data_IF_061820757433
#
_entry.id   IF_061820757433
#
_cell.length_a   1.000
_cell.length_b   1.000
_cell.length_c   1.000
_cell.angle_alpha   90.00
_cell.angle_beta   90.00
_cell.angle_gamma   90.00
#
_symmetry.space_group_name_H-M   'P 1'
#
loop_
_entity.id
_entity.type
_entity.pdbx_description
1 polymer ?
#
# COMPACT_ATOMS: atom_id res chain seq x y z
N UNK A 1 -1.44 27.38 34.83
CA UNK A 1 -0.66 26.20 33.87
C UNK A 1 -0.32 27.28 32.84
N UNK A 2 0.75 27.22 32.44
CA UNK A 2 1.18 27.84 30.99
C UNK A 2 1.45 27.07 29.90
N UNK A 3 0.90 27.00 29.34
CA UNK A 3 0.62 26.20 27.53
C UNK A 3 1.46 27.61 26.89
N UNK A 4 2.61 26.80 25.97
CA UNK A 4 3.12 27.95 25.04
C UNK A 4 3.24 27.03 23.76
N UNK A 5 3.01 27.05 22.44
CA UNK A 5 2.98 26.07 21.12
C UNK A 5 2.40 24.88 21.85
N UNK A 6 1.81 24.63 22.59
CA UNK A 6 0.95 23.22 22.71
C UNK A 6 2.30 22.32 23.27
N UNK A 7 2.92 22.88 24.37
CA UNK A 7 4.01 22.47 25.39
C UNK A 7 3.63 23.22 26.48
N UNK A 8 3.40 22.23 27.63
CA UNK A 8 3.51 22.34 29.06
C UNK A 8 4.14 23.27 29.62
N UNK A 9 4.51 23.88 30.76
CA UNK A 9 5.58 24.40 31.53
C UNK A 9 5.10 24.94 33.21
N UNK A 10 5.88 24.70 33.73
CA UNK A 10 5.70 25.24 35.06
C UNK A 10 6.40 26.16 35.97
N UNK A 11 6.24 26.82 36.84
CA UNK A 11 6.58 28.05 37.43
C UNK A 11 7.56 27.04 38.80
N UNK A 12 7.48 25.74 38.98
CA UNK A 12 8.06 25.30 39.91
C UNK A 12 8.18 23.77 39.65
N UNK A 13 9.78 23.10 39.80
CA UNK A 13 10.45 22.43 39.57
C UNK A 13 9.48 21.06 39.03
N UNK A 14 9.77 20.50 37.64
CA UNK A 14 9.60 19.68 36.89
C UNK A 14 10.57 18.30 36.41
N UNK A 15 10.01 17.65 36.22
CA UNK A 15 11.52 15.93 35.88
C UNK A 15 11.66 16.47 34.07
N UNK A 16 12.78 15.82 33.71
CA UNK A 16 13.10 15.96 32.49
C UNK A 16 12.18 15.41 31.55
N UNK A 17 12.08 15.73 30.08
CA UNK A 17 11.64 14.46 29.34
C UNK A 17 12.46 13.34 29.21
N UNK A 18 11.95 12.40 29.39
CA UNK A 18 12.39 11.03 29.11
C UNK A 18 12.02 10.43 27.48
N UNK A 19 10.50 10.53 27.44
CA UNK A 19 10.06 9.39 26.55
C UNK A 19 9.46 10.05 25.88
N UNK A 20 9.08 9.49 24.36
CA UNK A 20 8.44 9.80 23.76
C UNK A 20 7.46 9.03 23.26
N UNK A 21 5.73 9.66 23.15
CA UNK A 21 4.37 8.50 22.74
C UNK A 21 5.31 7.80 21.95
N UNK A 22 5.19 6.09 21.41
CA UNK A 22 5.12 5.50 20.29
C UNK A 22 4.31 5.39 19.33
N UNK A 23 4.20 5.27 18.28
CA UNK A 23 3.22 5.01 17.03
C UNK A 23 2.57 4.35 17.30
N UNK A 24 1.01 3.76 17.50
CA UNK A 24 -0.30 3.01 17.64
C UNK A 24 -0.32 2.36 16.86
N UNK A 25 0.38 2.50 15.05
CA UNK A 25 0.16 2.09 13.63
C UNK A 25 1.39 1.53 13.46
N UNK A 26 1.11 -0.09 13.59
CA UNK A 26 2.01 -1.05 13.13
C UNK A 26 2.50 -0.80 11.72
N UNK A 27 1.86 -0.41 11.21
CA UNK A 27 2.43 0.14 9.36
C UNK A 27 2.86 -1.22 8.91
N UNK A 28 1.75 -2.67 9.01
CA UNK A 28 2.48 -3.52 8.59
C UNK A 28 2.40 -3.95 6.72
N UNK A 29 1.81 -3.31 6.01
CA UNK A 29 1.54 -3.48 4.34
C UNK A 29 2.97 -3.05 4.12
N UNK A 30 3.59 -2.02 4.72
CA UNK A 30 5.24 -1.38 3.82
C UNK A 30 6.26 -2.85 4.31
N UNK A 31 6.07 -2.85 5.43
CA UNK A 31 6.98 -4.34 6.24
C UNK A 31 6.42 -5.56 5.59
N UNK A 32 5.64 -5.60 4.24
CA UNK A 32 5.01 -7.32 4.01
C UNK A 32 5.97 -6.92 2.95
N UNK A 33 5.98 -8.47 2.25
CA UNK A 33 6.98 -8.72 1.25
C UNK A 33 5.50 -8.51 0.08
N UNK A 34 4.64 -8.12 0.01
CA UNK A 34 4.26 -7.25 -1.16
C UNK A 34 4.78 -6.38 -2.12
N UNK A 35 5.79 -5.77 -1.48
CA UNK A 35 6.66 -4.47 -2.23
C UNK A 35 7.50 -5.20 -3.25
N UNK A 36 7.91 -5.28 -4.22
CA UNK A 36 8.82 -5.24 -4.82
C UNK A 36 9.75 -4.36 -5.65
N UNK A 37 11.56 -4.18 -5.59
CA UNK A 37 11.97 -3.32 -6.15
C UNK A 37 12.24 -3.66 -7.46
N UNK A 38 11.97 -2.23 -8.08
CA UNK A 38 11.83 -2.78 -10.24
C UNK A 38 13.14 -1.45 -10.88
N UNK A 39 13.56 -2.35 -11.00
CA UNK A 39 15.26 -1.66 -11.47
C UNK A 39 14.73 -0.78 -12.88
N UNK A 40 13.68 -1.29 -13.31
CA UNK A 40 12.96 -0.54 -15.08
C UNK A 40 12.25 0.76 -14.69
N UNK A 41 11.55 0.87 -13.66
CA UNK A 41 11.00 1.70 -12.88
C UNK A 41 11.99 3.07 -12.56
N UNK A 42 13.37 2.25 -11.75
CA UNK A 42 14.20 3.19 -11.53
C UNK A 42 14.76 3.90 -12.92
N UNK A 43 15.21 2.88 -13.76
CA UNK A 43 16.28 3.95 -14.88
C UNK A 43 15.04 4.76 -15.59
N UNK A 44 13.63 4.39 -15.95
CA UNK A 44 12.69 5.13 -16.69
C UNK A 44 13.13 6.82 -15.58
N UNK A 45 12.93 6.66 -14.26
CA UNK A 45 12.56 8.09 -13.70
C UNK A 45 14.04 8.35 -13.32
N UNK A 46 15.25 7.80 -13.87
CA UNK A 46 16.81 8.01 -13.45
C UNK A 46 17.59 8.68 -14.70
N UNK A 47 16.84 7.77 -15.94
CA UNK A 47 17.60 8.40 -17.39
C UNK A 47 17.03 9.42 -18.25
N UNK A 48 15.78 9.56 -17.64
CA UNK A 48 14.81 10.70 -18.89
C UNK A 48 14.50 11.75 -18.01
N UNK A 49 15.16 13.04 -18.16
CA UNK A 49 14.71 14.50 -17.94
C UNK A 49 13.62 14.66 -17.25
N UNK A 50 13.43 14.04 -16.04
CA UNK A 50 12.63 14.21 -14.70
C UNK A 50 11.16 14.48 -14.69
N UNK A 51 10.65 13.27 -15.70
CA UNK A 51 9.48 13.02 -15.89
C UNK A 51 8.38 12.23 -14.73
N UNK A 52 7.71 13.07 -14.06
CA UNK A 52 6.69 12.54 -13.32
C UNK A 52 5.79 11.45 -13.53
N UNK A 53 6.00 10.66 -14.36
CA UNK A 53 5.28 10.09 -15.53
C UNK A 53 6.12 9.42 -16.67
N UNK A 54 6.10 7.37 -16.41
CA UNK A 54 6.45 6.71 -17.49
C UNK A 54 5.52 5.55 -17.77
N UNK A 55 5.66 5.17 -19.49
CA UNK A 55 5.02 4.60 -19.85
C UNK A 55 6.24 3.06 -20.14
N UNK A 56 5.71 2.16 -19.50
CA UNK A 56 6.97 0.51 -19.46
C UNK A 56 6.21 -0.11 -20.10
N UNK A 57 6.98 -0.81 -21.20
CA UNK A 57 6.64 -1.76 -22.19
C UNK A 57 6.35 -3.11 -21.68
N UNK A 58 5.42 -4.21 -21.83
CA UNK A 58 5.66 -5.37 -21.41
C UNK A 58 5.44 -6.51 -22.16
N UNK A 59 6.12 -7.52 -22.20
CA UNK A 59 5.95 -8.87 -23.70
C UNK A 59 5.00 -9.40 -23.37
N UNK A 60 3.91 -9.52 -24.39
CA UNK A 60 2.56 -10.22 -23.99
C UNK A 60 3.24 -11.82 -24.29
N UNK A 61 2.25 -12.76 -23.47
CA UNK A 61 2.77 -14.16 -24.06
C UNK A 61 2.07 -14.92 -25.12
N UNK A 62 3.30 -15.93 -25.93
CA UNK A 62 3.05 -16.52 -26.86
C UNK A 62 1.37 -17.24 -26.79
N UNK A 63 1.16 -16.93 -28.20
CA UNK A 63 -0.67 -17.83 -27.97
C UNK A 63 -0.61 -18.43 -29.56
N UNK A 64 -1.87 -19.24 -29.38
CA UNK A 64 -1.69 -20.22 -30.84
C UNK A 64 -2.47 -21.20 -30.37
N UNK A 65 -2.91 -22.18 -31.43
CA UNK A 65 -2.85 -23.70 -30.90
C UNK A 65 -2.07 -24.50 -31.90
N UNK A 66 -1.07 -25.53 -31.67
CA UNK A 66 -0.30 -26.42 -32.13
C UNK A 66 -1.50 -26.81 -33.53
N UNK A 67 -1.07 -27.01 -34.88
CA UNK A 67 -1.30 -27.53 -35.58
C UNK A 67 -0.72 -28.96 -35.84
N UNK A 68 -1.56 -29.93 -36.48
CA UNK A 68 -0.98 -30.92 -36.64
C UNK A 68 0.07 -31.37 -37.37
N UNK A 69 1.39 -31.56 -37.14
CA UNK A 69 2.34 -31.75 -38.05
C UNK A 69 2.14 -32.79 -39.11
N UNK A 70 1.41 -33.24 -40.25
CA UNK A 70 1.08 -34.36 -40.90
C UNK A 70 1.69 -34.26 -42.47
N UNK A 71 2.72 -32.91 -42.66
CA UNK A 71 3.04 -32.91 -43.82
C UNK A 71 2.17 -32.44 -44.91
N UNK A 72 1.02 -31.91 -44.63
CA UNK A 72 -0.25 -31.92 -45.68
C UNK A 72 -0.64 -30.28 -45.66
N UNK A 73 -0.63 -29.90 -44.47
CA UNK A 73 -0.81 -28.37 -43.56
C UNK A 73 -0.38 -26.98 -43.46
N UNK A 74 -0.18 -26.46 -44.15
CA UNK A 74 0.75 -24.96 -44.21
C UNK A 74 1.25 -24.48 -42.43
N UNK A 75 1.98 -24.38 -41.78
CA UNK A 75 2.23 -23.84 -40.79
C UNK A 75 1.81 -21.94 -40.67
N UNK A 76 0.47 -21.71 -40.54
CA UNK A 76 0.11 -20.21 -40.26
C UNK A 76 1.46 -19.94 -39.09
N UNK A 77 2.11 -18.36 -39.32
CA UNK A 77 3.08 -17.70 -38.19
C UNK A 77 1.69 -17.40 -37.26
N UNK A 78 1.97 -17.02 -36.09
CA UNK A 78 1.23 -16.01 -34.83
C UNK A 78 2.19 -14.98 -34.86
N UNK A 79 1.42 -13.66 -34.49
CA UNK A 79 2.46 -12.73 -34.04
C UNK A 79 2.53 -12.27 -32.71
N UNK A 80 3.47 -11.71 -31.95
CA UNK A 80 3.27 -11.57 -30.52
C UNK A 80 3.00 -10.38 -30.18
N UNK A 81 2.28 -10.10 -29.32
CA UNK A 81 1.46 -8.79 -28.60
C UNK A 81 2.65 -7.77 -27.52
N UNK A 82 2.28 -6.98 -27.35
CA UNK A 82 2.90 -6.29 -26.45
C UNK A 82 1.90 -5.35 -25.82
N UNK A 83 2.06 -5.32 -24.16
CA UNK A 83 1.78 -3.91 -23.30
C UNK A 83 2.12 -3.34 -22.78
N UNK A 84 0.96 -2.05 -22.25
CA UNK A 84 1.87 -0.99 -22.11
C UNK A 84 1.32 -0.33 -20.71
N UNK A 85 2.51 -0.05 -19.69
CA UNK A 85 2.14 -0.11 -18.20
C UNK A 85 2.50 1.41 -17.64
N UNK A 86 1.32 2.28 -17.49
CA UNK A 86 1.61 3.67 -16.93
C UNK A 86 1.93 3.56 -15.63
N UNK A 87 3.10 4.21 -15.37
CA UNK A 87 3.62 4.30 -13.80
C UNK A 87 3.80 5.77 -13.33
N UNK A 88 3.27 6.57 -12.17
CA UNK A 88 3.47 7.39 -11.73
C UNK A 88 4.19 7.60 -10.57
N UNK A 89 5.02 9.04 -10.70
CA UNK A 89 5.72 9.46 -9.03
C UNK A 89 5.15 9.87 -8.13
N UNK A 90 4.80 9.95 -7.13
CA UNK A 90 4.04 10.70 -5.85
C UNK A 90 5.22 11.37 -5.52
N UNK A 91 4.98 12.51 -5.33
CA UNK A 91 5.64 13.37 -3.99
C UNK A 91 5.02 13.84 -2.97
N UNK A 92 5.58 13.84 -1.65
CA UNK A 92 4.97 14.14 -0.20
C UNK A 92 6.23 14.83 0.63
N UNK A 93 5.62 15.91 0.89
CA UNK A 93 6.46 16.75 1.68
C UNK A 93 6.01 17.32 3.16
N UNK A 94 6.42 17.57 4.02
CA UNK A 94 6.39 18.16 5.29
C UNK A 94 7.49 19.27 6.03
N UNK A 95 6.62 19.81 6.97
CA UNK A 95 7.83 20.50 7.51
C UNK A 95 7.49 20.97 8.98
N UNK A 96 8.38 20.52 10.04
CA UNK A 96 7.98 20.88 11.22
C UNK A 96 9.26 21.98 11.83
N UNK A 97 8.56 22.94 12.66
CA UNK A 97 8.93 24.71 13.12
C UNK A 97 9.10 23.95 14.78
N UNK A 98 10.01 24.80 15.41
CA UNK A 98 10.69 24.91 16.77
C UNK A 98 11.00 26.32 16.89
N UNK A 99 10.60 26.72 18.04
CA UNK A 99 11.07 28.06 18.47
C UNK A 99 12.25 27.48 19.45
N UNK A 100 13.68 28.76 19.01
CA UNK A 100 14.59 28.44 20.32
C UNK A 100 14.03 29.03 21.75
N UNK A 101 13.17 29.93 22.00
CA UNK A 101 12.71 30.42 23.55
C UNK A 101 11.80 28.85 24.01
N UNK A 102 11.51 27.32 23.17
CA UNK A 102 10.73 26.70 24.21
C UNK A 102 12.21 25.92 24.44
N UNK A 103 12.96 25.78 23.67
CA UNK A 103 14.79 25.02 24.21
C UNK A 103 15.03 25.85 25.30
N UNK A 104 14.98 26.68 25.34
CA UNK A 104 15.64 27.94 26.48
C UNK A 104 14.89 27.66 27.79
N UNK A 105 13.36 27.73 27.74
CA UNK A 105 12.84 27.62 28.97
C UNK A 105 12.48 26.20 29.64
N UNK A 106 12.98 24.93 28.25
CA UNK A 106 12.83 23.53 28.76
C UNK A 106 14.13 22.79 29.47
N UNK A 107 15.08 23.90 29.16
CA UNK A 107 16.58 23.64 30.01
C UNK A 107 17.32 22.56 29.16
N UNK A 108 17.35 22.88 27.80
CA UNK A 108 18.32 22.62 27.18
C UNK A 108 17.00 21.01 26.13
N UNK A 109 15.94 20.82 25.87
CA UNK A 109 15.38 19.44 25.56
C UNK A 109 15.37 19.91 24.30
N UNK A 110 16.19 19.63 23.62
CA UNK A 110 16.28 19.72 21.99
C UNK A 110 15.15 19.06 20.99
N UNK A 111 13.70 19.69 21.13
CA UNK A 111 12.75 18.90 20.44
C UNK A 111 12.93 18.35 18.99
N UNK A 112 13.76 19.66 18.27
CA UNK A 112 13.99 18.97 16.69
C UNK A 112 14.73 17.49 16.67
N UNK A 113 15.51 17.49 17.50
CA UNK A 113 16.15 15.70 17.68
C UNK A 113 15.50 14.68 17.73
N UNK A 114 14.06 15.62 18.44
CA UNK A 114 13.30 14.52 18.84
C UNK A 114 12.03 13.96 17.63
N UNK A 115 12.04 15.13 16.72
CA UNK A 115 11.34 15.45 15.60
C UNK A 115 12.30 14.43 14.46
N UNK A 116 13.17 14.78 14.66
CA UNK A 116 14.09 13.95 13.50
C UNK A 116 14.35 12.61 13.91
N UNK A 117 14.04 12.24 14.96
CA UNK A 117 13.55 10.47 15.15
C UNK A 117 12.73 9.70 14.78
N UNK A 118 11.58 10.98 14.87
CA UNK A 118 10.32 10.56 14.22
C UNK A 118 9.76 10.99 13.00
N UNK A 119 10.79 11.22 12.17
CA UNK A 119 10.46 11.37 10.60
C UNK A 119 10.33 10.53 9.83
N UNK A 120 10.86 9.39 10.16
CA UNK A 120 11.13 8.39 9.58
C UNK A 120 9.49 7.21 9.31
N UNK A 121 9.03 7.27 10.46
CA UNK A 121 7.84 6.66 11.61
C UNK A 121 6.40 7.19 10.62
N UNK A 122 6.47 9.09 10.56
CA UNK A 122 5.38 9.65 9.64
C UNK A 122 5.55 9.24 8.21
N UNK A 123 7.05 8.97 7.76
CA UNK A 123 6.56 8.79 6.38
C UNK A 123 6.41 7.50 6.09
N UNK A 124 6.47 6.85 7.02
CA UNK A 124 5.90 5.26 6.38
C UNK A 124 4.07 5.17 6.79
N UNK A 125 3.73 5.93 7.32
CA UNK A 125 2.61 6.17 8.08
C UNK A 125 1.43 7.12 6.48
N UNK A 126 2.55 7.78 5.67
CA UNK A 126 1.90 8.19 4.62
C UNK A 126 2.30 7.13 3.28
N UNK A 127 2.96 6.56 3.20
CA UNK A 127 3.30 5.74 1.74
C UNK A 127 1.79 4.52 2.39
N UNK A 128 1.73 3.91 3.81
CA UNK A 128 0.79 3.15 3.90
C UNK A 128 -0.70 4.10 3.38
N UNK A 129 -0.91 4.98 4.03
CA UNK A 129 -2.32 5.92 3.22
C UNK A 129 -2.16 6.22 1.59
N UNK A 130 -1.39 5.93 0.88
CA UNK A 130 -0.81 6.32 -0.62
C UNK A 130 -1.27 5.09 -1.20
N UNK A 131 -0.36 3.66 -0.58
CA UNK A 131 -0.95 2.46 -0.90
C UNK A 131 -2.53 1.99 -0.44
N UNK A 132 -2.87 2.32 0.23
CA UNK A 132 -4.53 2.30 0.67
C UNK A 132 -5.17 3.21 -0.56
N UNK A 133 -5.34 4.06 -0.79
CA UNK A 133 -5.85 5.46 -1.82
C UNK A 133 -5.50 4.67 -2.91
N UNK A 134 -4.44 3.97 -3.40
CA UNK A 134 -4.28 3.32 -4.86
C UNK A 134 -5.27 1.60 -4.43
N UNK A 135 -4.97 1.27 -4.02
CA UNK A 135 -6.16 0.47 -3.83
C UNK A 135 -7.33 0.54 -4.23
N UNK A 136 -8.17 1.70 -2.92
CA UNK A 136 -8.99 1.93 -3.38
C UNK A 136 -9.70 2.31 -4.50
N UNK A 137 -8.85 3.13 -5.45
CA UNK A 137 -8.70 3.86 -7.02
C UNK A 137 -9.11 2.18 -7.27
N UNK A 138 -8.12 1.29 -7.09
CA UNK A 138 -7.85 0.23 -8.40
C UNK A 138 -9.59 -0.50 -8.26
N UNK A 139 -10.33 -0.60 -7.17
CA UNK A 139 -11.42 -1.71 -6.85
C UNK A 139 -12.48 -0.19 -6.93
N UNK A 140 -12.26 0.77 -7.39
CA UNK A 140 -13.82 1.72 -8.28
C UNK A 140 -13.01 1.82 -9.35
N UNK A 141 -12.45 1.69 -10.27
CA UNK A 141 -12.71 1.44 -12.03
C UNK A 141 -13.39 1.20 -12.37
N UNK A 142 -14.05 2.05 -13.56
CA UNK A 142 -15.06 1.95 -14.78
C UNK A 142 -14.61 1.50 -16.21
N UNK A 143 -15.75 0.87 -16.45
CA UNK A 143 -15.53 0.40 -18.04
C UNK A 143 -15.69 -1.29 -18.22
N UNK A 144 -16.16 -1.80 -19.04
CA UNK A 144 -16.80 -3.21 -19.07
C UNK A 144 -15.93 -4.30 -18.53
N UNK A 145 -14.95 -4.20 -18.94
CA UNK A 145 -13.51 -4.96 -18.61
C UNK A 145 -12.93 -4.64 -17.18
N UNK A 146 -12.86 -3.45 -17.01
CA UNK A 146 -12.33 -3.14 -15.63
C UNK A 146 -13.55 -3.64 -14.44
N UNK A 147 -14.91 -3.64 -14.99
CA UNK A 147 -15.40 -3.72 -13.99
C UNK A 147 -15.88 -5.23 -14.09
N UNK A 148 -16.01 -6.35 -15.14
CA UNK A 148 -15.51 -7.86 -14.70
C UNK A 148 -14.28 -8.00 -13.88
N UNK A 149 -13.33 -7.19 -13.80
CA UNK A 149 -12.25 -7.65 -12.98
C UNK A 149 -12.60 -7.24 -11.54
N UNK A 150 -12.91 -5.80 -11.22
CA UNK A 150 -13.58 -5.36 -9.79
C UNK A 150 -14.76 -6.23 -9.42
N UNK A 151 -15.41 -7.28 -10.62
CA UNK A 151 -16.45 -7.62 -9.72
C UNK A 151 -15.89 -9.00 -9.34
N UNK A 152 -14.96 -9.70 -10.09
CA UNK A 152 -14.23 -10.88 -10.28
C UNK A 152 -13.27 -11.24 -8.72
N UNK A 153 -12.90 -9.92 -8.71
CA UNK A 153 -11.55 -9.44 -7.49
C UNK A 153 -12.34 -9.15 -6.14
N UNK A 154 -13.69 -8.91 -6.14
CA UNK A 154 -14.26 -7.83 -4.88
C UNK A 154 -15.09 -9.42 -4.73
N UNK A 155 -14.98 -9.80 -3.39
CA UNK A 155 -16.10 -10.67 -2.71
C UNK A 155 -16.82 -9.69 -1.49
N UNK A 156 -17.79 -9.74 -1.56
CA UNK A 156 -18.82 -8.55 -0.88
C UNK A 156 -19.56 -9.71 -0.34
N UNK A 157 -19.67 -9.99 1.47
CA UNK A 157 -20.17 -10.71 2.06
C UNK A 157 -21.09 -9.78 3.15
N UNK A 158 -21.02 -8.28 2.84
CA UNK A 158 -21.64 -8.09 4.15
C UNK A 158 -23.47 -7.38 4.01
N UNK A 159 -23.94 -7.93 3.07
CA UNK A 159 -25.31 -8.03 3.32
C UNK A 159 -26.09 -9.42 2.97
N UNK A 160 -24.71 -10.75 3.24
CA UNK A 160 -25.25 -11.75 3.59
C UNK A 160 -25.64 -12.20 4.75
N UNK A 161 -26.75 -13.16 5.15
CA UNK A 161 -27.31 -13.61 6.19
C UNK A 161 -26.01 -13.90 7.51
N UNK A 162 -24.86 -14.30 6.92
CA UNK A 162 -23.78 -14.52 7.93
C UNK A 162 -22.82 -13.50 7.36
N UNK A 163 -22.47 -11.76 7.89
CA UNK A 163 -22.07 -10.70 7.35
C UNK A 163 -20.15 -11.25 7.81
N UNK A 164 -20.23 -12.36 8.65
CA UNK A 164 -18.48 -12.18 9.18
C UNK A 164 -18.05 -12.94 7.89
N UNK A 165 -16.75 -12.81 8.41
CA UNK A 165 -15.51 -14.05 7.60
C UNK A 165 -15.47 -15.58 8.25
N UNK A 166 -15.42 -16.28 7.46
CA UNK A 166 -16.33 -17.57 7.95
C UNK A 166 -15.16 -18.66 7.58
N UNK A 167 -15.08 -19.54 7.82
CA UNK A 167 -13.61 -20.78 7.11
C UNK A 167 -13.74 -21.12 5.58
N UNK A 168 -14.83 -20.47 4.90
CA UNK A 168 -14.35 -20.60 3.60
C UNK A 168 -14.58 -19.46 2.68
N UNK A 169 -14.56 -18.29 3.50
CA UNK A 169 -14.77 -16.95 2.61
C UNK A 169 -13.64 -16.81 2.05
N UNK A 170 -12.31 -16.97 2.74
CA UNK A 170 -11.30 -17.14 2.39
C UNK A 170 -10.91 -17.73 0.89
N UNK A 171 -11.01 -18.65 1.00
CA UNK A 171 -11.22 -19.52 -0.07
C UNK A 171 -11.92 -19.43 -1.39
N UNK A 172 -12.97 -18.99 -1.21
CA UNK A 172 -14.19 -18.60 -2.17
C UNK A 172 -13.51 -17.20 -3.08
N UNK A 173 -12.73 -16.37 -1.88
CA UNK A 173 -13.02 -14.67 -2.57
C UNK A 173 -11.26 -14.96 -3.32
N UNK A 174 -10.92 -16.28 -2.93
CA UNK A 174 -9.62 -16.62 -4.16
C UNK A 174 -10.04 -17.03 -5.23
N UNK A 175 -10.34 -18.10 -5.44
CA UNK A 175 -10.91 -18.63 -6.62
C UNK A 175 -11.83 -17.80 -7.29
N UNK A 176 -12.53 -16.94 -6.91
CA UNK A 176 -13.59 -16.39 -7.76
C UNK A 176 -12.34 -15.18 -8.35
N UNK A 177 -11.62 -14.77 -7.69
CA UNK A 177 -10.60 -13.60 -8.39
C UNK A 177 -9.51 -14.59 -9.39
N UNK A 178 -8.62 -15.42 -9.14
CA UNK A 178 -7.79 -15.79 -9.69
C UNK A 178 -8.06 -17.33 -10.43
N UNK A 179 -9.37 -18.35 -10.02
CA UNK A 179 -9.86 -19.19 -10.43
C UNK A 179 -8.39 -20.50 -10.16
N UNK A 180 -7.59 -20.99 -11.08
CA UNK A 180 -6.68 -21.71 -11.16
C UNK A 180 -5.65 -21.27 -10.47
N UNK A 181 -5.13 -20.17 -10.34
CA UNK A 181 -4.15 -19.68 -9.74
C UNK A 181 -4.30 -19.05 -8.40
N UNK A 182 -4.66 -20.13 -7.40
CA UNK A 182 -4.76 -19.75 -6.30
C UNK A 182 -3.50 -19.59 -5.24
N UNK A 183 -2.73 -20.50 -5.60
CA UNK A 183 -1.68 -20.19 -4.88
C UNK A 183 -0.82 -18.61 -5.07
N UNK A 184 -0.88 -17.66 -5.96
CA UNK A 184 -0.35 -16.77 -6.39
C UNK A 184 -0.42 -15.82 -4.92
N UNK A 185 -1.87 -15.56 -4.27
CA UNK A 185 -2.28 -14.98 -2.82
C UNK A 185 -1.14 -15.72 -1.70
N UNK A 186 -0.42 -14.77 -1.27
CA UNK A 186 0.08 -14.66 -0.23
C UNK A 186 -0.18 -14.33 1.14
N UNK A 187 -0.30 -13.23 1.06
CA UNK A 187 -0.47 -12.58 2.22
C UNK A 187 -2.27 -12.09 2.51
N UNK A 188 -2.66 -12.08 3.54
CA UNK A 188 -3.43 -11.42 4.13
C UNK A 188 -4.05 -10.13 4.86
N UNK A 189 -3.96 -8.75 5.02
CA UNK A 189 -4.19 -7.24 5.92
C UNK A 189 -5.88 -7.20 6.10
N UNK A 190 -6.11 -7.65 7.24
CA UNK A 190 -7.01 -7.18 8.13
C UNK A 190 -6.98 -6.34 9.16
N UNK A 191 -8.34 -5.67 9.58
CA UNK A 191 -8.34 -5.23 10.88
C UNK A 191 -8.21 -5.96 12.13
N UNK A 192 -8.38 -5.27 13.15
CA UNK A 192 -8.06 -5.88 14.08
C UNK A 192 -9.42 -6.68 14.47
N UNK A 193 -10.66 -6.15 14.35
CA UNK A 193 -11.80 -6.45 14.79
C UNK A 193 -12.09 -8.24 14.03
N UNK A 194 -11.66 -8.13 13.01
CA UNK A 194 -11.80 -9.00 11.70
C UNK A 194 -10.75 -10.06 12.30
N UNK A 195 -9.54 -9.70 12.54
CA UNK A 195 -8.95 -10.99 13.33
C UNK A 195 -9.19 -11.46 14.77
N UNK A 196 -9.96 -10.55 15.62
CA UNK A 196 -10.34 -11.25 16.69
C UNK A 196 -11.82 -11.99 16.59
N UNK A 197 -12.40 -11.80 15.74
CA UNK A 197 -13.73 -12.85 15.29
C UNK A 197 -13.04 -14.30 14.52
N UNK A 198 -11.95 -14.06 13.65
CA UNK A 198 -11.76 -15.26 13.42
C UNK A 198 -10.77 -16.32 14.08
N UNK A 199 -10.12 -15.64 15.52
CA UNK A 199 -9.56 -15.84 16.62
C UNK A 199 -10.35 -16.42 17.52
N UNK A 200 -11.73 -16.12 18.02
CA UNK A 200 -12.37 -16.98 18.67
C UNK A 200 -13.24 -18.27 17.92
N UNK A 201 -13.22 -18.03 16.36
CA UNK A 201 -13.57 -19.26 15.57
C UNK A 201 -12.12 -20.40 15.93
N UNK A 202 -10.97 -20.37 16.51
CA UNK A 202 -10.32 -20.65 15.76
C UNK A 202 -9.44 -21.36 14.84
N UNK A 203 -9.66 -19.95 13.98
CA UNK A 203 -9.19 -20.14 12.07
C UNK A 203 -8.10 -19.66 12.37
N UNK A 204 -7.34 -18.83 12.57
CA UNK A 204 -6.26 -17.96 12.81
C UNK A 204 -5.13 -18.60 13.60
N UNK A 205 -4.11 -19.60 13.15
CA UNK A 205 -2.74 -20.28 13.98
C UNK A 205 -1.50 -19.11 13.44
N UNK A 206 -1.10 -19.18 15.23
CA UNK A 206 0.15 -18.61 15.41
C UNK A 206 1.31 -19.61 15.03
N UNK A 207 2.02 -19.08 14.05
CA UNK A 207 3.29 -20.04 13.59
C UNK A 207 4.16 -19.77 15.49
N UNK A 208 4.60 -21.29 15.19
CA UNK A 208 5.14 -21.76 16.64
C UNK A 208 6.30 -21.83 16.06
N UNK A 209 7.82 -21.40 16.92
CA UNK A 209 9.27 -21.45 16.94
C UNK A 209 9.56 -22.57 17.36
N UNK A 210 9.90 -23.76 17.15
CA UNK A 210 10.57 -25.12 18.82
C UNK A 210 11.76 -24.76 18.26
N UNK A 211 12.29 -24.56 19.56
CA UNK A 211 14.03 -24.77 18.88
C UNK A 211 14.31 -25.93 19.72
N UNK A 212 15.54 -26.64 19.27
CA UNK A 212 16.42 -27.98 19.09
C UNK A 212 16.05 -28.49 20.83
N UNK A 213 15.58 -27.67 21.80
CA UNK A 213 15.01 -28.39 23.12
C UNK A 213 13.99 -28.74 23.38
N UNK A 214 12.79 -28.71 21.95
CA UNK A 214 11.57 -28.98 22.65
C UNK A 214 10.80 -27.63 22.67
N UNK A 215 10.97 -26.53 22.93
CA UNK A 215 10.28 -25.63 23.63
C UNK A 215 10.11 -24.37 22.74
N UNK A 216 8.31 -24.72 22.57
CA UNK A 216 7.98 -23.91 21.83
C UNK A 216 7.61 -22.26 22.12
N UNK A 217 7.98 -21.29 21.38
CA UNK A 217 7.62 -19.98 21.37
C UNK A 217 6.56 -19.30 20.48
N UNK A 218 5.48 -18.78 20.88
CA UNK A 218 4.84 -18.08 19.96
C UNK A 218 5.37 -16.88 18.98
N UNK A 219 5.39 -17.50 17.41
CA UNK A 219 6.51 -16.40 16.45
C UNK A 219 5.47 -14.74 16.38
N UNK A 220 4.69 -14.28 16.57
CA UNK A 220 3.53 -13.82 16.70
C UNK A 220 2.58 -13.42 15.58
N UNK A 221 3.27 -14.10 14.09
CA UNK A 221 2.76 -14.10 12.93
C UNK A 221 1.87 -14.90 12.81
N UNK A 222 0.31 -14.59 12.69
CA UNK A 222 -0.86 -15.17 11.89
C UNK A 222 -1.02 -15.58 10.71
N UNK A 223 -1.50 -16.95 10.82
CA UNK A 223 -1.67 -17.64 9.70
C UNK A 223 -2.89 -18.36 9.46
N UNK A 224 -3.79 -18.01 7.98
CA UNK A 224 -5.20 -18.20 8.09
C UNK A 224 -4.88 -19.16 6.62
N UNK A 225 -5.29 -20.54 6.77
CA UNK A 225 -5.30 -21.46 5.45
C UNK A 225 -3.86 -21.31 4.51
N UNK A 226 -2.86 -20.81 5.63
CA UNK A 226 -1.21 -21.05 5.10
C UNK A 226 -0.98 -19.68 4.58
N UNK A 227 -1.69 -18.71 4.39
CA UNK A 227 -1.07 -17.76 4.00
C UNK A 227 -0.86 -16.85 5.40
N UNK A 228 -0.30 -15.93 4.89
CA UNK A 228 0.24 -14.97 6.48
C UNK A 228 -0.94 -14.10 6.67
N UNK A 229 -1.20 -13.49 7.91
CA UNK A 229 -2.28 -12.53 8.11
C UNK A 229 -1.32 -11.61 8.97
N UNK A 230 -1.58 -10.51 8.60
CA UNK A 230 -1.06 -9.15 8.87
C UNK A 230 -2.42 -8.38 9.60
N UNK A 231 -2.56 -8.21 10.89
CA UNK A 231 -3.37 -7.24 11.65
C UNK A 231 -2.95 -5.61 11.92
N UNK A 232 -3.72 -5.24 11.25
CA UNK A 232 -3.67 -3.44 11.37
C UNK A 232 -4.71 -2.72 11.40
N UNK A 233 -4.72 -1.62 12.78
CA UNK A 233 -5.78 -1.15 12.88
C UNK A 233 -6.72 0.33 11.67
N UNK A 234 -5.51 0.19 10.93
CA UNK A 234 -5.67 1.21 10.04
C UNK A 234 -6.24 1.02 8.80
N UNK A 235 -6.82 -0.51 8.59
CA UNK A 235 -7.39 -1.42 7.27
C UNK A 235 -9.19 -0.04 7.48
N UNK A 236 -8.93 0.43 5.76
CA UNK A 236 -10.46 0.76 6.05
C UNK A 236 -11.64 0.19 6.20
N UNK A 237 -12.83 1.13 6.97
CA UNK A 237 -13.91 0.64 7.15
C UNK A 237 -14.99 1.95 6.77
N UNK A 238 -16.15 1.30 6.66
CA UNK A 238 -17.47 2.16 6.13
C UNK A 238 -18.27 2.00 7.00
N UNK A 239 -19.44 2.91 7.14
CA UNK A 239 -20.43 3.02 8.00
C UNK A 239 -20.34 3.35 9.62
N UNK A 240 -21.40 3.89 10.17
CA UNK A 240 -21.32 3.86 11.73
C UNK A 240 -21.48 2.94 12.55
N UNK A 241 -21.17 3.44 13.87
CA UNK A 241 -21.25 2.47 15.12
C UNK A 241 -21.44 0.90 14.99
N UNK A 242 -23.22 1.10 14.31
CA UNK A 242 -23.82 -0.50 14.40
C UNK A 242 -24.01 -1.27 12.91
N UNK A 243 -23.07 -0.71 11.88
CA UNK A 243 -22.64 -1.33 10.42
C UNK A 243 -21.55 -1.14 9.70
N UNK A 244 -20.67 -1.29 10.74
CA UNK A 244 -19.32 -1.57 10.43
C UNK A 244 -19.12 -2.22 9.32
N UNK A 245 -18.73 -1.79 8.20
CA UNK A 245 -17.94 -2.74 6.72
C UNK A 245 -16.71 -2.32 6.84
N UNK A 246 -15.98 -3.77 6.94
CA UNK A 246 -14.77 -3.64 7.20
C UNK A 246 -13.93 -4.01 5.56
N UNK A 247 -13.01 -3.79 5.24
CA UNK A 247 -12.53 -4.09 4.11
C UNK A 247 -11.02 -4.75 4.05
N UNK A 248 -11.16 -6.27 3.91
CA UNK A 248 -9.83 -6.60 3.94
C UNK A 248 -8.73 -7.40 2.52
N UNK A 249 -7.63 -6.66 2.33
CA UNK A 249 -7.03 -7.48 1.46
C UNK A 249 -6.13 -8.67 1.36
N UNK A 250 -6.37 -9.00 0.20
CA UNK A 250 -5.61 -10.23 0.19
C UNK A 250 -4.40 -10.02 -0.98
N UNK A 251 -3.18 -10.61 -1.03
CA UNK A 251 -2.23 -9.93 -1.86
C UNK A 251 -1.37 -10.98 -1.81
N UNK A 252 -0.54 -10.89 -3.51
CA UNK A 252 0.29 -11.95 -3.64
C UNK A 252 1.65 -11.28 -3.24
N UNK A 253 3.16 -12.06 -3.13
CA UNK A 253 4.78 -11.51 -2.88
C UNK A 253 4.67 -10.92 -4.17
N UNK A 254 4.86 -9.32 -4.39
CA UNK A 254 5.45 -8.77 -4.97
C UNK A 254 4.62 -8.48 -5.92
N UNK A 255 2.68 -7.87 -5.66
CA UNK A 255 2.12 -7.76 -6.47
C UNK A 255 2.45 -6.16 -6.10
N UNK A 256 2.65 -5.88 -6.10
CA UNK A 256 3.38 -4.20 -6.29
C UNK A 256 4.78 -3.71 -6.47
N UNK A 257 5.22 -3.20 -7.53
CA UNK A 257 6.48 -2.87 -7.66
C UNK A 257 6.51 -1.12 -6.80
N UNK A 258 7.90 -1.30 -6.56
CA UNK A 258 7.72 -0.28 -5.61
C UNK A 258 9.54 0.55 -6.06
N UNK A 259 9.51 1.85 -5.93
CA UNK A 259 10.90 2.40 -6.09
C UNK A 259 11.04 3.94 -5.45
N UNK A 260 12.01 3.48 -4.56
CA UNK A 260 12.36 5.48 -4.34
C UNK A 260 13.96 5.92 -5.40
N UNK A 261 12.80 6.98 -5.52
CA UNK A 261 13.37 7.99 -7.08
C UNK A 261 14.44 8.85 -6.58
N UNK A 262 13.86 9.58 -4.92
CA UNK A 262 14.83 10.01 -4.15
C UNK A 262 14.42 11.83 -4.80
N UNK A 263 14.31 12.59 -3.48
CA UNK A 263 14.07 13.93 -4.01
C UNK A 263 15.91 14.44 -3.89
N UNK A 264 15.73 15.89 -4.84
CA UNK A 264 17.39 16.23 -5.19
C UNK A 264 17.70 16.77 -3.45
N UNK A 265 16.75 17.53 -2.64
CA UNK A 265 17.19 17.54 -1.55
C UNK A 265 16.26 17.02 -0.57
N UNK A 266 16.12 16.00 -0.07
CA UNK A 266 15.27 15.19 0.90
C UNK A 266 15.03 15.92 2.60
N UNK A 267 15.67 15.99 2.96
CA UNK A 267 15.82 17.11 4.39
C UNK A 267 16.36 18.90 4.00
N UNK A 268 16.21 18.85 4.95
CA UNK A 268 16.78 20.64 4.78
C UNK A 268 16.36 21.59 5.97
N UNK A 269 17.43 21.79 6.73
CA UNK A 269 17.04 22.74 8.03
C UNK A 269 17.16 24.24 7.47
N UNK A 270 16.16 24.99 8.13
CA UNK A 270 16.69 26.56 7.69
C UNK A 270 16.29 27.76 9.10
N UNK A 271 17.38 28.28 9.08
CA UNK A 271 17.13 28.98 10.78
C UNK A 271 17.01 30.33 10.02
N UNK A 272 15.34 31.08 10.71
CA UNK A 272 14.85 32.22 11.00
C UNK A 272 15.33 32.91 12.27
N UNK A 273 16.41 34.05 12.37
CA UNK A 273 16.18 34.60 13.67
C UNK A 273 15.40 35.70 14.01
N UNK A 274 14.94 36.34 12.75
CA UNK A 274 14.39 36.97 12.89
C UNK A 274 12.78 37.24 13.52
N UNK A 275 12.11 36.14 12.93
CA UNK A 275 10.33 35.59 13.61
C UNK A 275 10.65 34.99 15.29
N UNK A 276 9.94 35.46 15.71
CA UNK A 276 9.18 34.83 17.23
C UNK A 276 11.06 34.32 18.32
N UNK A 277 11.99 34.98 18.10
CA UNK A 277 12.91 35.52 19.17
C UNK A 277 13.93 34.10 18.48
N UNK A 278 14.15 33.30 17.55
CA UNK A 278 14.47 32.48 16.49
C UNK A 278 13.63 30.99 16.26
N UNK A 279 13.61 30.81 15.01
CA UNK A 279 12.89 29.61 14.42
C UNK A 279 13.80 28.43 13.93
N UNK A 280 13.82 27.35 14.15
CA UNK A 280 14.60 25.78 13.31
C UNK A 280 13.05 25.72 12.78
N UNK A 281 13.13 25.37 11.47
CA UNK A 281 12.75 24.68 10.41
C UNK A 281 13.27 23.46 9.77
N UNK A 282 12.50 22.10 10.13
CA UNK A 282 13.25 20.96 9.14
C UNK A 282 11.89 20.73 8.46
N UNK A 283 12.61 20.85 7.03
CA UNK A 283 11.60 20.37 5.89
C UNK A 283 12.10 18.90 5.36
N UNK A 284 11.02 18.05 5.00
CA UNK A 284 11.40 16.51 4.84
C UNK A 284 10.92 16.43 3.67
N UNK A 285 11.10 15.94 2.24
CA UNK A 285 10.68 15.39 1.14
C UNK A 285 10.81 14.59 0.62
N UNK A 286 9.88 13.52 0.13
CA UNK A 286 9.92 12.53 -0.08
C UNK A 286 9.54 12.31 -1.95
N UNK A 287 10.03 11.20 -2.80
CA UNK A 287 9.58 10.74 -3.90
C UNK A 287 9.39 9.29 -3.89
N UNK A 288 8.11 8.81 -4.17
CA UNK A 288 8.16 7.51 -4.64
C UNK A 288 7.60 6.89 -5.26
N UNK A 289 7.43 5.35 -6.10
CA UNK A 289 6.71 5.31 -6.98
C UNK A 289 6.39 3.88 -6.76
N UNK A 290 4.70 3.77 -6.67
CA UNK A 290 3.96 2.89 -6.46
C UNK A 290 3.25 2.48 -7.18
N UNK A 291 3.42 1.09 -8.21
CA UNK A 291 2.74 1.33 -9.32
C UNK A 291 2.36 -0.73 -9.36
N UNK A 292 1.02 -0.89 -8.77
CA UNK A 292 0.64 -2.33 -9.16
C UNK A 292 0.29 -2.69 -10.07
N UNK A 293 1.06 -4.39 -10.04
CA UNK A 293 1.13 -4.95 -11.10
C UNK A 293 -0.07 -5.39 -12.40
N UNK A 294 -0.24 -5.19 -13.82
CA UNK A 294 -1.05 -6.00 -13.93
C UNK A 294 -2.00 -4.45 -14.29
N UNK A 295 -1.89 -3.15 -13.79
CA UNK A 295 -2.57 -2.02 -14.02
C UNK A 295 -1.92 -0.54 -14.51
N UNK A 296 -2.27 -0.07 -15.03
CA UNK A 296 -1.89 1.02 -15.86
C UNK A 296 -3.00 2.47 -14.61
N UNK A 297 -1.31 3.37 -15.03
CA UNK A 297 -2.55 4.50 -14.25
C UNK A 297 -2.39 5.58 -15.59
N UNK A 298 -3.93 6.10 -15.74
CA UNK A 298 -3.91 6.66 -16.99
C UNK A 298 -4.21 8.05 -17.17
N UNK A 299 -3.75 8.78 -15.63
CA UNK A 299 -4.26 10.26 -15.51
C UNK A 299 -5.32 10.89 -16.38
N UNK A 300 -6.29 10.56 -16.49
CA UNK A 300 -7.83 10.83 -16.83
C UNK A 300 -7.94 12.24 -16.66
N UNK A 301 -7.94 12.35 -15.24
CA UNK A 301 -8.46 13.31 -14.17
C UNK A 301 -7.47 13.60 -13.09
N UNK A 302 -6.56 13.66 -13.63
CA UNK A 302 -5.31 14.36 -12.59
C UNK A 302 -4.72 16.03 -13.16
N UNK A 303 -5.28 16.61 -11.81
CA UNK A 303 -4.48 18.42 -12.05
C UNK A 303 -3.02 18.57 -12.06
N UNK A 304 -2.98 17.95 -10.66
CA UNK A 304 -1.33 18.39 -9.90
C UNK A 304 -0.12 17.42 -11.11
N UNK A 305 0.90 17.39 -11.19
CA UNK A 305 1.94 16.87 -11.47
C UNK A 305 2.33 15.50 -10.54
N UNK A 306 2.19 15.36 -9.37
CA UNK A 306 2.74 14.69 -8.85
C UNK A 306 0.64 14.17 -7.81
N UNK A 307 0.22 12.78 -8.22
CA UNK A 307 -1.37 12.86 -7.64
C UNK A 307 -1.04 12.76 -6.44
N UNK A 308 -2.87 13.77 -6.25
CA UNK A 308 -2.91 13.58 -4.37
C UNK A 308 -3.33 12.46 -4.09
N UNK A 309 -3.90 11.72 -3.06
CA UNK A 309 -4.48 10.86 -2.38
C UNK A 309 -5.81 10.43 -3.08
N UNK A 310 -6.51 11.75 -3.07
CA UNK A 310 -7.81 11.34 -3.90
C UNK A 310 -8.20 11.43 -5.06
N UNK A 311 -7.22 11.93 -6.06
CA UNK A 311 -6.74 11.45 -7.38
C UNK A 311 -6.43 9.87 -7.17
N UNK A 312 -5.87 9.69 -6.36
CA UNK A 312 -5.33 8.13 -6.74
C UNK A 312 -6.53 7.02 -5.90
N UNK A 313 -7.37 7.47 -5.32
CA UNK A 313 -8.93 7.29 -5.08
C UNK A 313 -9.60 7.50 -5.89
N UNK A 314 -9.47 7.82 -7.22
CA UNK A 314 -10.74 7.91 -8.19
C UNK A 314 -9.94 6.88 -9.28
N UNK A 315 -10.84 5.61 -9.65
CA UNK A 315 -11.03 5.00 -10.65
C UNK A 315 -11.13 5.12 -11.66
N UNK A 316 -11.15 5.86 -12.35
CA UNK A 316 -11.16 6.69 -13.48
C UNK A 316 -9.60 6.52 -14.13
N UNK A 317 -8.80 6.82 -12.94
CA UNK A 317 -7.41 7.38 -13.33
C UNK A 317 -6.61 6.02 -13.55
N UNK A 318 -7.31 4.62 -13.17
CA UNK A 318 -6.80 3.38 -13.45
C UNK A 318 -7.49 2.96 -14.77
N UNK A 319 -6.89 1.97 -15.14
CA UNK A 319 -6.97 0.98 -16.16
C UNK A 319 -6.50 -0.40 -16.50
N UNK A 320 -7.19 -1.47 -16.51
CA UNK A 320 -6.27 -3.03 -16.96
C UNK A 320 -5.18 -2.71 -17.58
N UNK A 321 -3.97 -3.08 -18.04
CA UNK A 321 -3.28 -2.91 -18.68
C UNK A 321 -3.38 -3.47 -19.78
N UNK A 322 -3.41 -2.50 -21.27
CA UNK A 322 -4.46 -2.91 -22.44
C UNK A 322 -2.48 -3.22 -23.23
N UNK A 323 -2.85 -4.05 -24.68
CA UNK A 323 -2.23 -3.97 -25.60
C UNK A 323 -1.93 -2.68 -25.96
N UNK A 324 -0.94 -2.31 -27.00
CA UNK A 324 -0.62 -0.79 -27.99
C UNK A 324 -1.87 -1.28 -28.81
N UNK A 325 -2.59 -2.40 -29.34
CA UNK A 325 -3.74 -2.58 -30.60
C UNK A 325 -5.52 -2.00 -29.73
N UNK A 326 -4.99 -1.87 -28.04
CA UNK A 326 -6.25 -1.54 -27.62
C UNK A 326 -7.80 -2.23 -27.58
N UNK A 327 -7.17 -4.06 -27.85
CA UNK A 327 -7.99 -4.79 -28.30
C UNK A 327 -7.65 -6.16 -27.15
N UNK A 328 -7.27 -6.55 -26.35
CA UNK A 328 -6.71 -7.07 -25.49
C UNK A 328 -6.45 -6.71 -24.00
N UNK A 329 -7.00 -6.94 -22.96
CA UNK A 329 -6.68 -6.59 -21.25
C UNK A 329 -5.86 -8.02 -20.89
N UNK A 330 -5.05 -7.61 -19.99
CA UNK A 330 -3.75 -8.36 -19.38
C UNK A 330 -5.24 -9.31 -18.57
N UNK A 331 -4.98 -10.66 -18.42
CA UNK A 331 -6.31 -12.13 -17.61
C UNK A 331 -6.07 -11.53 -16.40
N UNK A 332 -7.21 -10.57 -16.09
CA UNK A 332 -7.10 -10.52 -14.78
C UNK A 332 -6.80 -11.38 -13.23
N UNK A 333 -7.17 -12.86 -13.85
CA UNK A 333 -5.91 -14.09 -13.13
C UNK A 333 -4.73 -14.14 -12.70
N UNK A 334 -3.97 -13.25 -13.82
CA UNK A 334 -2.48 -12.78 -13.46
C UNK A 334 -2.59 -11.92 -12.46
N UNK A 335 -3.33 -11.26 -12.07
CA UNK A 335 -3.07 -9.63 -10.63
C UNK A 335 -3.59 -10.88 -9.86
N UNK A 336 -2.41 -10.38 -8.68
CA UNK A 336 -2.62 -11.22 -7.07
C UNK A 336 -3.04 -10.34 -5.98
N UNK A 337 -4.28 -9.48 -6.82
CA UNK A 337 -5.05 -8.68 -5.52
C UNK A 337 -6.56 -8.66 -5.70
N UNK A 338 -6.90 -9.19 -4.68
CA UNK A 338 -8.49 -9.34 -4.14
C UNK A 338 -9.22 -8.55 -2.79
N UNK A 339 -10.29 -8.45 -3.02
CA UNK A 339 -10.54 -7.65 -1.66
C UNK A 339 -11.92 -8.50 -0.77
N UNK A 340 -12.00 -8.31 0.36
CA UNK A 340 -13.39 -9.08 0.74
C UNK A 340 -14.13 -7.75 1.67
N UNK A 341 -15.28 -8.31 1.49
CA UNK A 341 -15.82 -6.76 2.64
C UNK A 341 -16.74 -7.64 3.24
N UNK A 342 -16.56 -7.12 4.81
CA UNK A 342 -17.27 -8.14 5.77
C UNK A 342 -18.12 -6.81 7.11
N UNK A 343 -18.69 -7.02 7.65
CA UNK A 343 -19.04 -6.55 8.89
C UNK A 343 -18.52 -6.82 10.06
N UNK A 344 -17.31 -7.68 10.01
CA UNK A 344 -16.54 -8.14 11.31
C UNK A 344 -15.85 -9.77 10.45
#
# INVERSE_FOLDING_TARGET
MGQFNNKSFNQVAFGRYIESLPNVKKNELIKSAVLKPNAEIRRAFSSQGGSGYAILPMYGRIGGNAINYDGKTDIVPNATKTFERGVVVVGRANAWLEDDFSEDITGGVGFMSNVAKQVSEYFDDIDQKTLLAILKGIFSMTGDENEEFVENHTYDISNLANPKIDVTTLNTAIQKACGDNKTKFSIVIMHSVVATNLENLNLLNYLKYTDKRGIQRDLGLATLNGKIVLIDDSMPFEGGDDERVYTTYILGKGAIDFEDIGAKVPYEINRDPKTNGGQDTLYARSRKCFAPFGLSYIKKQQVSLSPTDDELSNGLNWSLVTDVEKGTFIEGKSIPIARIISKG
#
